data_IF_766181368615
#
_entry.id   IF_766181368615
#
_cell.length_a   1.000
_cell.length_b   1.000
_cell.length_c   1.000
_cell.angle_alpha   90.00
_cell.angle_beta   90.00
_cell.angle_gamma   90.00
#
_symmetry.space_group_name_H-M   'P 1'
#
loop_
_entity.id
_entity.type
_entity.pdbx_description
1 polymer ?
#
# COMPACT_ATOMS: atom_id res chain seq x y z
N UNK A 1 -16.20 -9.39 -5.77
CA UNK A 1 -15.45 -8.05 -6.10
C UNK A 1 -16.02 -7.14 -7.02
N UNK A 2 -15.75 -7.17 -8.25
CA UNK A 2 -16.61 -6.71 -9.69
C UNK A 2 -18.34 -6.13 -9.63
N UNK A 3 -19.00 -6.64 -8.68
CA UNK A 3 -20.57 -6.83 -8.34
C UNK A 3 -20.56 -5.21 -7.18
N UNK A 4 -19.59 -5.23 -5.95
CA UNK A 4 -19.49 -4.50 -5.23
C UNK A 4 -18.97 -3.34 -5.98
N UNK A 5 -17.78 -3.56 -6.70
CA UNK A 5 -17.22 -1.91 -7.42
C UNK A 5 -18.25 -1.51 -8.24
N UNK A 6 -19.32 -2.06 -9.04
CA UNK A 6 -20.47 -1.77 -9.49
C UNK A 6 -21.43 -0.91 -8.76
N UNK A 7 -22.03 -1.86 -7.96
CA UNK A 7 -22.84 -1.02 -6.92
C UNK A 7 -22.07 0.66 -6.00
N UNK A 8 -21.00 0.22 -5.77
CA UNK A 8 -20.21 1.39 -5.35
C UNK A 8 -20.41 2.71 -6.17
N UNK A 9 -19.88 2.38 -7.73
CA UNK A 9 -20.06 3.38 -8.66
C UNK A 9 -21.64 3.84 -8.81
N UNK A 10 -22.56 2.86 -9.16
CA UNK A 10 -24.02 2.86 -9.12
C UNK A 10 -24.05 3.74 -8.23
N UNK A 11 -24.14 3.54 -6.89
CA UNK A 11 -24.58 4.78 -5.91
C UNK A 11 -24.10 6.02 -5.95
N UNK A 12 -22.72 5.96 -6.28
CA UNK A 12 -22.62 7.58 -6.22
C UNK A 12 -22.87 8.46 -7.48
N UNK A 13 -23.07 7.36 -9.08
CA UNK A 13 -24.29 8.11 -9.68
C UNK A 13 -25.56 8.13 -9.40
N UNK A 14 -26.15 7.48 -8.74
CA UNK A 14 -27.24 8.23 -8.01
C UNK A 14 -27.20 9.53 -7.22
N UNK A 15 -25.92 9.36 -6.64
CA UNK A 15 -26.08 10.26 -5.56
C UNK A 15 -25.81 11.47 -6.25
N UNK A 16 -24.74 11.73 -7.48
CA UNK A 16 -24.74 12.79 -8.17
C UNK A 16 -26.17 13.36 -8.90
N UNK A 17 -27.01 12.33 -9.45
CA UNK A 17 -28.03 12.61 -10.39
C UNK A 17 -28.82 13.20 -9.07
N UNK A 18 -29.65 12.22 -7.65
CA UNK A 18 -29.90 13.15 -7.26
C UNK A 18 -29.88 14.59 -6.08
N UNK A 19 -28.05 14.63 -6.30
CA UNK A 19 -27.86 16.39 -6.18
C UNK A 19 -28.14 17.28 -7.57
N UNK A 20 -28.26 16.60 -8.98
CA UNK A 20 -28.56 17.80 -9.62
C UNK A 20 -30.05 17.54 -9.70
N UNK A 21 -30.73 17.00 -9.41
CA UNK A 21 -32.56 16.78 -9.26
C UNK A 21 -33.09 18.12 -8.51
N UNK A 22 -32.19 17.59 -7.13
CA UNK A 22 -32.28 18.79 -5.99
C UNK A 22 -31.64 20.46 -6.21
N UNK A 23 -30.53 20.46 -6.53
CA UNK A 23 -29.70 21.23 -7.14
C UNK A 23 -30.83 22.18 -8.46
N UNK A 24 -31.32 21.49 -9.50
CA UNK A 24 -31.77 22.30 -10.56
C UNK A 24 -33.19 22.79 -10.11
N UNK A 25 -34.14 21.88 -8.91
CA UNK A 25 -35.20 22.11 -8.73
C UNK A 25 -35.51 23.63 -7.54
N UNK A 26 -34.50 23.99 -7.20
CA UNK A 26 -33.68 24.93 -6.59
C UNK A 26 -33.90 26.11 -7.24
N UNK A 27 -32.95 26.03 -7.79
CA UNK A 27 -31.94 26.63 -9.37
C UNK A 27 -33.21 27.54 -10.13
N UNK A 28 -33.86 26.57 -9.94
CA UNK A 28 -35.12 27.04 -11.13
C UNK A 28 -36.35 27.89 -10.26
N UNK A 29 -36.45 27.43 -8.88
CA UNK A 29 -37.50 28.44 -8.03
C UNK A 29 -36.93 29.63 -7.89
N UNK A 30 -35.47 29.62 -7.34
CA UNK A 30 -34.49 30.85 -7.11
C UNK A 30 -34.91 31.78 -8.75
N UNK A 31 -34.57 31.00 -9.85
CA UNK A 31 -34.66 31.67 -11.45
C UNK A 31 -36.11 32.78 -11.35
N UNK A 32 -37.29 32.00 -11.49
CA UNK A 32 -38.36 32.71 -11.57
C UNK A 32 -39.03 33.38 -10.42
N UNK A 33 -38.44 33.59 -9.43
CA UNK A 33 -38.31 34.94 -8.72
C UNK A 33 -37.46 35.89 -9.19
N UNK A 34 -36.77 36.16 -10.33
CA UNK A 34 -35.94 37.44 -10.77
C UNK A 34 -36.85 37.71 -11.34
N UNK A 35 -36.82 39.14 -11.32
CA UNK A 35 -37.61 40.20 -12.51
C UNK A 35 -36.91 40.48 -13.10
N UNK A 36 -35.58 40.28 -13.17
CA UNK A 36 -34.39 41.71 -14.54
C UNK A 36 -33.70 40.33 -15.57
N UNK A 37 -33.82 40.41 -16.39
CA UNK A 37 -32.70 40.45 -17.74
C UNK A 37 -31.75 39.80 -16.87
N UNK A 38 -30.97 40.77 -16.47
CA UNK A 38 -29.22 41.08 -16.05
C UNK A 38 -29.39 40.24 -15.34
N UNK A 39 -29.85 39.72 -14.04
CA UNK A 39 -30.01 38.61 -12.67
C UNK A 39 -30.42 37.29 -13.48
N UNK A 40 -31.12 37.22 -14.75
CA UNK A 40 -31.01 35.64 -14.94
C UNK A 40 -29.72 35.52 -15.62
N UNK A 41 -29.03 36.31 -16.47
CA UNK A 41 -28.00 35.92 -17.23
C UNK A 41 -26.63 36.08 -15.92
N UNK A 42 -26.70 36.56 -15.01
CA UNK A 42 -25.87 36.42 -13.75
C UNK A 42 -26.06 34.75 -13.26
N UNK A 43 -26.94 34.86 -12.86
CA UNK A 43 -27.73 33.36 -12.45
C UNK A 43 -26.61 32.18 -13.15
N UNK A 44 -27.51 32.27 -14.52
CA UNK A 44 -27.10 31.27 -15.71
C UNK A 44 -25.43 31.48 -15.98
N UNK A 45 -24.64 32.55 -15.20
CA UNK A 45 -23.41 32.21 -15.61
C UNK A 45 -22.65 31.52 -14.38
N UNK A 46 -23.35 31.92 -12.97
CA UNK A 46 -22.71 31.83 -11.95
C UNK A 46 -23.32 30.07 -11.72
N UNK A 47 -24.53 29.52 -11.95
CA UNK A 47 -25.08 28.11 -12.24
C UNK A 47 -23.95 27.30 -13.27
N UNK A 48 -23.37 27.81 -14.43
CA UNK A 48 -22.76 27.22 -15.31
C UNK A 48 -21.15 26.76 -14.53
N UNK A 49 -20.80 27.94 -14.07
CA UNK A 49 -19.12 27.66 -13.30
C UNK A 49 -19.35 26.44 -11.97
N UNK A 50 -20.73 26.79 -11.28
CA UNK A 50 -20.74 25.79 -10.10
C UNK A 50 -20.87 24.45 -10.78
N UNK A 51 -21.57 24.02 -11.93
CA UNK A 51 -21.97 22.89 -12.47
C UNK A 51 -20.47 22.16 -13.30
N UNK A 52 -20.07 22.88 -13.57
CA UNK A 52 -18.15 22.96 -14.24
C UNK A 52 -17.64 22.20 -12.98
N UNK A 53 -17.52 23.01 -11.91
CA UNK A 53 -16.50 22.71 -10.37
C UNK A 53 -16.84 21.78 -9.96
N UNK A 54 -18.49 21.13 -9.91
CA UNK A 54 -18.68 19.56 -9.38
C UNK A 54 -18.51 18.45 -10.54
N UNK A 55 -18.80 19.15 -11.99
CA UNK A 55 -18.37 18.58 -12.20
C UNK A 55 -17.05 17.80 -12.51
N UNK A 56 -16.01 18.54 -12.36
CA UNK A 56 -14.36 18.13 -12.18
C UNK A 56 -14.15 17.62 -10.97
N UNK A 57 -14.86 18.29 -9.73
CA UNK A 57 -14.68 17.22 -8.46
C UNK A 57 -15.28 15.97 -8.56
N UNK A 58 -16.65 16.14 -9.06
CA UNK A 58 -16.53 14.49 -9.72
C UNK A 58 -16.00 13.19 -10.56
N UNK A 59 -15.10 13.88 -11.49
CA UNK A 59 -14.55 13.34 -12.14
C UNK A 59 -13.30 12.72 -11.57
N UNK A 60 -12.45 13.94 -10.74
CA UNK A 60 -11.49 13.56 -10.01
C UNK A 60 -11.80 12.59 -9.06
N UNK A 61 -12.80 12.60 -8.38
CA UNK A 61 -13.05 11.58 -6.97
C UNK A 61 -13.37 10.42 -7.58
N UNK A 62 -13.83 10.06 -8.95
CA UNK A 62 -14.20 8.99 -9.93
C UNK A 62 -12.80 8.45 -10.56
N UNK A 63 -11.90 9.39 -10.84
CA UNK A 63 -10.67 8.81 -11.61
C UNK A 63 -9.70 8.17 -10.98
N UNK A 64 -9.63 8.44 -9.63
CA UNK A 64 -8.59 7.88 -8.81
C UNK A 64 -8.78 6.41 -8.37
N UNK A 65 -10.25 5.94 -8.50
CA UNK A 65 -10.40 4.12 -7.78
C UNK A 65 -10.39 3.56 -9.31
N UNK A 66 -10.86 4.51 -10.28
CA UNK A 66 -10.52 3.67 -11.81
C UNK A 66 -9.02 3.65 -12.40
N UNK A 67 -8.41 4.44 -11.88
CA UNK A 67 -6.90 4.51 -12.47
C UNK A 67 -6.37 3.40 -11.46
N UNK A 68 -6.53 3.71 -10.62
CA UNK A 68 -6.20 2.14 -9.13
C UNK A 68 -6.59 0.83 -9.80
N UNK A 69 -7.99 0.34 -10.83
CA UNK A 69 -8.42 -0.85 -10.81
C UNK A 69 -8.52 -1.23 -11.95
N UNK A 70 -8.42 0.21 -13.62
CA UNK A 70 -8.14 -0.51 -14.57
C UNK A 70 -6.92 -0.98 -15.14
N UNK A 71 -6.93 -1.78 -15.39
CA UNK A 71 -5.13 -2.24 -15.62
C UNK A 71 -5.11 -1.89 -17.54
N UNK A 72 -4.13 -1.78 -18.26
CA UNK A 72 -3.49 -1.31 -19.37
C UNK A 72 -3.81 -0.30 -19.70
N UNK A 73 -4.05 0.14 -21.28
CA UNK A 73 -4.19 1.22 -21.55
C UNK A 73 -5.29 2.20 -20.95
N UNK A 74 -6.18 2.21 -21.17
CA UNK A 74 -6.97 3.19 -20.72
C UNK A 74 -6.92 3.58 -18.84
N UNK A 75 -6.31 2.74 -17.94
CA UNK A 75 -5.73 3.19 -16.72
C UNK A 75 -4.46 3.84 -16.87
N UNK A 76 -3.58 3.78 -17.85
CA UNK A 76 -2.50 4.31 -18.22
C UNK A 76 -2.95 5.87 -18.80
N UNK A 77 -3.87 6.04 -19.41
CA UNK A 77 -4.10 6.84 -19.90
C UNK A 77 -4.40 8.03 -19.17
N UNK A 78 -5.10 7.50 -17.77
CA UNK A 78 -5.78 8.37 -16.81
C UNK A 78 -4.57 8.81 -15.80
N UNK A 79 -3.75 7.49 -15.17
CA UNK A 79 -2.49 8.04 -14.71
C UNK A 79 -1.54 9.02 -15.60
N UNK A 80 -1.80 9.23 -16.86
CA UNK A 80 -0.27 10.19 -17.48
C UNK A 80 -1.70 11.62 -17.66
N UNK A 81 -2.89 11.91 -17.17
CA UNK A 81 -3.20 12.85 -17.26
C UNK A 81 -2.87 14.12 -16.15
N UNK A 82 -2.65 15.02 -17.14
CA UNK A 82 -2.05 16.10 -16.62
C UNK A 82 -2.92 17.31 -15.91
N UNK A 83 -4.11 16.81 -16.68
CA UNK A 83 -5.51 17.55 -15.81
C UNK A 83 -5.60 17.27 -14.36
N UNK A 84 -5.70 15.46 -14.11
CA UNK A 84 -5.89 14.70 -13.09
C UNK A 84 -4.94 15.51 -11.90
N UNK A 85 -3.85 15.21 -12.63
CA UNK A 85 -2.37 15.69 -11.83
C UNK A 85 -2.89 16.98 -11.02
N UNK A 86 -2.82 18.35 -12.35
CA UNK A 86 -3.13 19.35 -11.75
C UNK A 86 -4.16 19.86 -10.69
N UNK A 87 -4.95 19.37 -11.08
CA UNK A 87 -6.51 19.04 -10.18
C UNK A 87 -5.79 18.23 -8.72
N UNK A 88 -5.31 17.36 -8.68
CA UNK A 88 -4.73 16.53 -7.63
C UNK A 88 -3.97 17.98 -6.87
N UNK A 89 -2.73 18.51 -7.52
CA UNK A 89 -1.89 19.00 -6.66
C UNK A 89 -2.40 20.63 -5.52
N UNK A 90 -3.41 20.94 -6.41
CA UNK A 90 -4.69 21.92 -6.20
C UNK A 90 -5.67 21.96 -4.91
N UNK A 91 -5.57 20.59 -4.75
CA UNK A 91 -6.31 19.74 -3.65
C UNK A 91 -6.10 20.64 -2.62
N UNK A 92 -6.41 20.83 -1.55
CA UNK A 92 -6.45 21.10 0.42
C UNK A 92 -6.24 19.68 0.73
N UNK A 93 -5.15 19.79 1.75
CA UNK A 93 -4.57 18.57 2.14
C UNK A 93 -6.00 17.91 3.10
N UNK A 94 -6.88 18.56 3.36
CA UNK A 94 -7.87 17.68 3.72
C UNK A 94 -8.99 16.56 2.97
N UNK A 95 -8.32 17.39 1.62
CA UNK A 95 -9.66 17.22 0.60
C UNK A 95 -8.42 15.73 -0.19
N UNK A 96 -7.29 15.69 -0.57
CA UNK A 96 -6.26 14.78 -0.82
C UNK A 96 -6.72 13.04 -0.63
N UNK A 97 -6.53 13.64 0.66
CA UNK A 97 -7.21 11.75 1.21
C UNK A 97 -8.24 11.37 1.04
N UNK A 98 -9.42 11.66 0.66
CA UNK A 98 -10.52 11.22 0.08
C UNK A 98 -10.53 10.37 -1.02
N UNK A 99 -10.20 10.63 -2.41
CA UNK A 99 -9.86 9.71 -3.38
C UNK A 99 -8.73 8.42 -2.88
N UNK A 100 -7.69 8.65 -2.17
CA UNK A 100 -7.14 7.44 -1.82
C UNK A 100 -7.42 6.90 -0.82
N UNK A 101 -8.68 7.50 0.11
CA UNK A 101 -9.69 6.20 0.59
C UNK A 101 -10.44 5.33 0.37
N UNK A 102 -11.49 6.25 -0.88
CA UNK A 102 -12.12 5.46 -2.03
C UNK A 102 -11.31 4.50 -2.99
N UNK A 103 -10.23 4.23 -3.19
CA UNK A 103 -9.16 3.56 -4.09
C UNK A 103 -9.00 2.55 -3.15
N UNK A 104 -8.76 2.79 -1.85
CA UNK A 104 -8.46 1.78 -0.59
C UNK A 104 -9.12 0.83 -0.64
N UNK A 105 -10.72 1.65 -0.34
CA UNK A 105 -11.86 0.63 -0.20
C UNK A 105 -12.20 -0.23 -1.61
N UNK A 106 -11.91 0.02 -2.65
CA UNK A 106 -11.72 -0.58 -4.14
C UNK A 106 -10.66 -1.43 -4.37
N UNK A 107 -9.63 -1.56 -3.70
CA UNK A 107 -8.38 -2.00 -4.22
C UNK A 107 -8.36 -3.80 -3.48
N UNK A 108 -8.74 -4.53 -4.49
CA UNK A 108 -8.85 -6.11 -4.06
C UNK A 108 -7.34 -7.30 -3.59
N UNK A 109 -6.60 -6.11 -4.10
CA UNK A 109 -4.95 -6.76 -3.69
C UNK A 109 -4.95 -7.15 -2.32
N UNK A 110 -5.32 -6.16 -1.58
CA UNK A 110 -5.21 -6.14 0.12
C UNK A 110 -3.96 -5.53 0.33
N UNK A 111 -3.18 -5.26 -0.65
CA UNK A 111 -2.06 -4.06 -0.11
C UNK A 111 -2.75 -2.86 -0.39
N UNK A 112 -1.95 -1.59 0.52
CA UNK A 112 -2.58 -0.45 0.57
C UNK A 112 -1.51 0.29 -0.42
N UNK A 113 -2.33 1.63 -0.67
CA UNK A 113 -2.11 1.69 -2.24
C UNK A 113 -0.86 3.11 -1.91
N UNK A 114 0.19 2.30 -2.38
CA UNK A 114 1.78 3.03 -1.63
C UNK A 114 2.32 4.05 -2.21
N UNK A 115 1.34 3.96 -3.61
CA UNK A 115 1.87 5.32 -4.31
C UNK A 115 0.65 6.04 -4.76
N UNK A 116 0.69 7.10 -5.07
CA UNK A 116 -0.30 8.33 -5.18
C UNK A 116 -0.64 7.66 -6.79
N UNK A 117 -1.91 8.00 -7.95
CA UNK A 117 -1.92 7.67 -8.71
C UNK A 117 -1.21 8.45 -10.02
N UNK A 118 -0.94 9.99 -9.46
CA UNK A 118 -0.89 11.02 -10.18
C UNK A 118 0.76 11.37 -9.54
N UNK A 119 1.28 10.60 -8.69
CA UNK A 119 2.67 11.22 -8.70
C UNK A 119 3.31 10.65 -10.21
N UNK A 120 4.70 11.07 -10.71
CA UNK A 120 5.06 10.52 -12.01
C UNK A 120 5.28 9.27 -11.79
N UNK A 121 4.74 8.68 -12.93
CA UNK A 121 5.58 7.01 -13.20
C UNK A 121 6.70 6.90 -12.40
N UNK A 122 7.03 5.97 -11.78
CA UNK A 122 8.46 5.90 -11.17
C UNK A 122 8.63 5.29 -11.93
N UNK A 123 9.87 6.19 -12.73
CA UNK A 123 10.85 5.23 -13.55
C UNK A 123 11.81 4.12 -13.65
N UNK A 124 11.32 3.43 -13.49
CA UNK A 124 11.90 2.42 -12.71
C UNK A 124 13.22 1.83 -13.76
N UNK A 125 14.17 1.56 -13.80
CA UNK A 125 15.21 1.13 -14.89
C UNK A 125 14.52 -0.28 -15.15
N UNK A 126 14.75 -0.40 -16.27
CA UNK A 126 14.32 -1.74 -17.08
C UNK A 126 16.00 -2.76 -17.11
N UNK A 127 15.20 -3.86 -16.04
CA UNK A 127 16.66 -4.97 -15.99
C UNK A 127 15.95 -6.41 -16.53
N UNK A 128 16.82 -7.29 -16.96
CA UNK A 128 16.15 -8.63 -17.21
C UNK A 128 15.13 -9.58 -16.56
N UNK A 129 14.42 -10.39 -16.96
CA UNK A 129 13.77 -11.07 -15.86
C UNK A 129 14.64 -11.80 -14.75
N UNK A 130 14.21 -11.86 -13.15
CA UNK A 130 14.75 -13.02 -12.96
C UNK A 130 15.16 -14.31 -13.43
N UNK A 131 16.60 -14.78 -12.90
CA UNK A 131 17.19 -16.06 -13.31
C UNK A 131 16.72 -17.07 -12.33
N UNK A 132 16.12 -17.99 -12.58
CA UNK A 132 15.40 -19.04 -11.56
C UNK A 132 16.31 -19.88 -11.32
N UNK A 133 17.08 -20.28 -11.98
CA UNK A 133 18.37 -20.88 -12.08
C UNK A 133 19.20 -20.55 -11.15
N UNK A 134 19.42 -19.36 -10.26
CA UNK A 134 20.53 -18.79 -9.88
C UNK A 134 19.48 -19.10 -8.21
N UNK A 135 18.82 -19.26 -8.04
CA UNK A 135 18.13 -19.83 -6.92
C UNK A 135 18.85 -20.95 -6.21
N UNK A 136 19.65 -20.62 -4.97
CA UNK A 136 20.14 -21.90 -4.01
C UNK A 136 18.97 -22.40 -3.55
N UNK A 137 18.57 -24.24 -3.69
CA UNK A 137 17.50 -24.26 -2.99
C UNK A 137 18.26 -24.75 -1.35
N UNK A 138 19.62 -24.69 -0.82
CA UNK A 138 19.97 -24.80 -0.16
C UNK A 138 19.98 -23.76 1.01
N UNK A 139 20.25 -23.01 0.00
CA UNK A 139 20.34 -21.24 0.95
C UNK A 139 18.34 -21.41 1.52
N UNK A 140 17.60 -21.25 0.39
CA UNK A 140 16.13 -20.89 0.71
C UNK A 140 15.51 -22.07 1.70
N UNK A 141 16.42 -23.53 1.79
CA UNK A 141 16.30 -24.70 3.15
C UNK A 141 16.67 -23.65 4.34
N UNK A 142 17.69 -23.45 4.57
CA UNK A 142 18.53 -22.71 5.50
C UNK A 142 17.84 -21.52 6.14
N UNK A 143 17.07 -20.84 5.38
CA UNK A 143 16.77 -19.36 5.60
C UNK A 143 14.98 -19.62 5.86
N UNK A 144 14.57 -20.89 5.49
CA UNK A 144 12.76 -21.05 5.46
C UNK A 144 12.57 -20.68 7.15
N UNK A 145 13.35 -21.89 8.07
CA UNK A 145 12.89 -21.33 9.13
C UNK A 145 12.57 -20.02 10.20
N UNK A 146 13.38 -19.08 9.64
CA UNK A 146 13.41 -17.45 9.91
C UNK A 146 12.67 -17.15 9.77
N UNK A 147 12.00 -17.63 8.15
CA UNK A 147 10.84 -16.45 7.52
C UNK A 147 9.24 -17.23 8.36
N UNK A 148 8.72 -15.98 8.81
CA UNK A 148 7.58 -16.23 10.17
C UNK A 148 6.08 -15.96 8.89
N UNK A 149 5.26 -17.08 9.15
CA UNK A 149 3.79 -16.58 8.70
C UNK A 149 2.78 -15.61 10.00
N UNK A 150 2.85 -14.58 9.74
CA UNK A 150 1.79 -13.74 10.67
C UNK A 150 0.63 -13.29 10.42
N UNK A 151 0.00 -13.73 11.43
CA UNK A 151 -1.52 -14.01 12.12
C UNK A 151 -2.02 -12.95 12.93
N UNK A 152 -2.92 -11.87 12.55
CA UNK A 152 -3.20 -10.14 13.42
C UNK A 152 -4.79 -11.23 13.76
N UNK A 153 -5.50 -10.85 14.92
CA UNK A 153 -6.53 -10.94 14.78
C UNK A 153 -7.09 -9.62 15.17
N UNK A 154 -7.40 -8.93 14.55
CA UNK A 154 -8.32 -7.78 14.50
C UNK A 154 -10.22 -7.32 14.86
N UNK A 155 -10.59 -7.62 16.07
CA UNK A 155 -11.55 -8.14 15.86
C UNK A 155 -12.36 -6.56 16.10
N UNK A 156 -12.12 -5.52 16.91
CA UNK A 156 -12.82 -4.27 16.09
C UNK A 156 -13.21 -4.31 15.22
N UNK A 157 -11.94 -4.51 13.68
CA UNK A 157 -12.24 -4.83 12.34
C UNK A 157 -12.91 -5.64 11.91
N UNK A 158 -13.39 -6.27 12.97
CA UNK A 158 -14.24 -7.87 12.27
C UNK A 158 -13.18 -8.29 11.59
N UNK A 159 -12.10 -8.48 11.41
CA UNK A 159 -10.78 -9.17 10.25
C UNK A 159 -10.11 -9.71 10.99
N UNK A 160 -9.45 -10.78 9.76
CA UNK A 160 -7.76 -11.68 10.32
C UNK A 160 -7.27 -10.84 9.34
N UNK A 161 -6.05 -10.04 9.73
CA UNK A 161 -4.85 -9.96 8.98
C UNK A 161 -3.77 -11.02 8.71
N UNK A 162 -3.20 -10.96 7.84
CA UNK A 162 -2.16 -12.08 7.45
C UNK A 162 -1.35 -11.28 6.10
N UNK A 163 0.26 -12.11 6.66
CA UNK A 163 1.16 -11.71 6.12
C UNK A 163 2.54 -12.43 6.37
N UNK A 164 3.63 -12.05 6.06
CA UNK A 164 5.05 -12.22 6.31
C UNK A 164 5.83 -11.45 6.94
N UNK A 165 6.78 -12.19 8.24
CA UNK A 165 7.92 -11.67 8.93
C UNK A 165 9.12 -12.27 8.53
N UNK A 166 9.98 -11.79 9.53
CA UNK A 166 11.22 -12.45 9.62
C UNK A 166 12.01 -12.28 10.89
N UNK A 167 12.73 -13.34 11.29
CA UNK A 167 13.35 -12.78 12.29
C UNK A 167 14.40 -12.38 12.23
N UNK A 168 15.08 -11.48 13.19
CA UNK A 168 16.23 -10.41 13.10
C UNK A 168 17.26 -10.04 14.19
N UNK A 169 16.40 -10.57 15.29
CA UNK A 169 17.65 -10.97 16.87
C UNK A 169 16.24 -11.53 17.22
N UNK A 170 17.31 -12.31 18.72
CA UNK A 170 16.50 -13.44 19.78
C UNK A 170 15.17 -12.94 20.08
N UNK A 171 14.12 -13.66 19.95
CA UNK A 171 12.99 -13.19 20.05
C UNK A 171 11.84 -12.04 19.46
N UNK A 172 12.90 -11.18 18.23
CA UNK A 172 12.25 -10.36 17.65
C UNK A 172 11.82 -10.74 16.01
N UNK A 173 10.63 -10.36 15.95
CA UNK A 173 10.70 -10.15 14.20
C UNK A 173 10.19 -9.25 13.47
N UNK A 174 10.72 -8.49 12.16
CA UNK A 174 10.20 -7.72 11.65
C UNK A 174 8.77 -8.05 11.04
N UNK A 175 7.58 -7.13 10.56
CA UNK A 175 6.70 -7.52 9.46
C UNK A 175 6.17 -5.82 8.96
N UNK A 176 5.36 -5.50 8.42
CA UNK A 176 4.67 -4.25 8.27
C UNK A 176 4.01 -3.78 9.23
N UNK A 177 3.78 -2.95 9.00
CA UNK A 177 2.68 -1.95 10.25
C UNK A 177 1.00 -2.06 9.57
N UNK A 178 0.92 -2.33 8.43
CA UNK A 178 -0.43 -3.01 7.95
C UNK A 178 -0.62 -4.07 8.23
N UNK A 179 0.31 -5.09 8.58
CA UNK A 179 0.00 -6.71 8.71
C UNK A 179 -0.59 -6.70 10.16
N UNK A 180 -0.64 -5.54 11.00
CA UNK A 180 -0.94 -6.14 12.38
C UNK A 180 -1.65 -4.64 13.02
N UNK A 181 -2.06 -4.17 11.77
CA UNK A 181 -2.98 -2.61 12.32
C UNK A 181 -4.38 -3.07 12.96
N UNK A 182 -4.32 -2.31 14.00
CA UNK A 182 -5.91 -2.26 14.64
C UNK A 182 -5.78 -4.15 15.19
N UNK A 183 -4.50 -4.50 15.40
CA UNK A 183 -4.65 -5.89 16.03
C UNK A 183 -4.84 -6.25 17.70
N UNK A 184 -5.44 -6.51 18.04
CA UNK A 184 -5.81 -7.04 19.74
C UNK A 184 -4.74 -8.36 20.10
N UNK A 185 -4.67 -9.46 19.04
CA UNK A 185 -3.86 -10.58 18.87
C UNK A 185 -2.90 -10.84 17.59
N UNK A 186 -1.31 -11.05 17.86
CA UNK A 186 -0.42 -11.63 16.73
C UNK A 186 0.09 -12.42 17.37
N UNK A 187 -0.27 -13.77 16.23
CA UNK A 187 0.28 -14.78 16.37
C UNK A 187 1.37 -15.38 15.19
N UNK A 188 2.36 -16.17 15.78
CA UNK A 188 3.85 -15.93 15.10
C UNK A 188 3.71 -17.85 14.32
N UNK A 189 3.10 -18.14 12.83
CA UNK A 189 2.80 -19.66 12.63
C UNK A 189 4.78 -20.00 12.18
N UNK A 190 5.04 -20.73 12.99
CA UNK A 190 6.39 -20.83 12.80
C UNK A 190 6.95 -22.43 12.92
N UNK A 191 8.14 -23.07 12.02
CA UNK A 191 8.24 -24.46 12.03
C UNK A 191 8.23 -24.98 13.54
N UNK A 192 8.19 -24.19 14.33
CA UNK A 192 8.27 -25.17 15.90
C UNK A 192 6.51 -24.59 16.74
N UNK A 193 5.44 -24.73 16.00
CA UNK A 193 4.55 -24.17 16.30
C UNK A 193 3.96 -22.84 16.08
N UNK A 194 2.78 -22.67 16.67
CA UNK A 194 2.29 -21.50 16.83
C UNK A 194 2.53 -20.84 18.13
N UNK A 195 3.02 -19.27 18.08
CA UNK A 195 3.62 -18.62 19.22
C UNK A 195 2.76 -17.49 19.53
N UNK A 196 2.62 -17.36 20.36
CA UNK A 196 2.01 -15.50 20.68
C UNK A 196 3.08 -14.51 21.07
N UNK A 197 2.79 -13.57 20.27
CA UNK A 197 3.49 -12.25 19.80
C UNK A 197 2.97 -10.92 20.67
N UNK A 198 3.94 -10.11 20.85
CA UNK A 198 3.50 -8.87 21.37
C UNK A 198 3.87 -7.47 20.21
N UNK A 199 3.25 -6.82 19.62
CA UNK A 199 3.91 -5.67 18.79
C UNK A 199 4.62 -4.40 19.99
N UNK A 200 5.99 -4.32 19.26
CA UNK A 200 6.66 -3.71 20.61
C UNK A 200 7.27 -1.70 19.44
N UNK A 201 7.01 -1.83 18.66
CA UNK A 201 7.41 -1.07 17.65
C UNK A 201 5.99 -1.03 16.61
N UNK A 202 5.71 0.16 16.47
CA UNK A 202 4.85 0.05 15.42
C UNK A 202 4.60 1.96 14.78
N UNK A 203 4.96 1.85 13.06
CA UNK A 203 5.33 3.06 12.69
C UNK A 203 4.39 3.13 11.10
N UNK A 204 2.81 3.58 11.31
CA UNK A 204 2.46 3.25 10.40
C UNK A 204 2.71 4.58 9.10
N UNK A 205 3.30 5.40 9.18
CA UNK A 205 4.25 6.27 7.91
C UNK A 205 5.26 5.84 7.07
N UNK A 206 6.01 4.53 7.91
CA UNK A 206 6.75 4.21 6.67
C UNK A 206 6.47 2.52 6.84
N UNK A 207 5.29 1.88 7.87
CA UNK A 207 4.77 0.85 7.65
C UNK A 207 5.79 0.07 7.94
N UNK A 208 6.52 -0.33 9.24
CA UNK A 208 7.40 -1.10 9.97
C UNK A 208 6.56 -1.56 11.18
N UNK A 209 6.82 -2.26 11.64
CA UNK A 209 6.37 -3.26 13.01
C UNK A 209 7.02 -3.95 13.68
N UNK A 210 7.46 -4.16 14.40
CA UNK A 210 8.79 -5.23 15.65
C UNK A 210 7.61 -5.92 16.47
N UNK A 211 7.79 -7.41 16.38
CA UNK A 211 6.82 -8.34 17.13
C UNK A 211 8.30 -8.98 18.37
N UNK A 212 7.79 -8.82 19.38
CA UNK A 212 8.39 -9.83 20.56
C UNK A 212 7.46 -11.16 21.03
N UNK A 213 8.34 -12.00 20.27
CA UNK A 213 7.76 -13.77 21.10
C UNK A 213 8.50 -14.24 21.77
N UNK A 214 8.56 -14.20 23.10
CA UNK A 214 9.83 -15.20 24.06
C UNK A 214 9.80 -16.34 23.42
N UNK A 215 10.87 -16.87 23.95
CA UNK A 215 10.83 -18.24 23.57
C UNK A 215 11.08 -18.64 22.27
N UNK A 216 11.37 -17.60 21.10
CA UNK A 216 10.84 -18.05 19.51
C UNK A 216 11.82 -19.14 19.30
N UNK A 217 12.88 -19.17 19.89
CA UNK A 217 14.16 -20.46 19.39
C UNK A 217 14.32 -20.55 18.05
N UNK A 218 14.42 -19.12 17.26
CA UNK A 218 14.81 -19.48 15.58
C UNK A 218 16.05 -18.99 15.44
N UNK A 219 17.05 -19.07 14.78
CA UNK A 219 17.72 -18.23 14.36
C UNK A 219 17.35 -16.67 13.55
N UNK A 220 18.86 -15.20 14.07
CA UNK A 220 17.87 -14.10 12.54
C UNK A 220 18.63 -14.49 11.98
N UNK A 221 17.96 -13.66 11.05
CA UNK A 221 18.83 -13.62 9.29
C UNK A 221 19.41 -12.22 9.44
N UNK A 222 20.95 -12.40 8.74
CA UNK A 222 21.91 -11.38 8.51
C UNK A 222 21.17 -10.43 7.57
N UNK A 223 21.54 -8.94 8.27
CA UNK A 223 21.49 -7.52 7.26
C UNK A 223 22.44 -7.79 6.37
N UNK A 224 22.11 -6.79 4.87
CA UNK A 224 23.47 -6.79 4.41
C UNK A 224 23.90 -5.45 4.54
N UNK A 225 25.38 -6.01 4.26
CA UNK A 225 26.20 -4.57 4.98
C UNK A 225 26.40 -3.70 3.44
N UNK A 226 26.21 -4.01 2.73
CA UNK A 226 26.40 -3.39 0.88
C UNK A 226 25.02 -3.40 0.48
N UNK A 227 24.50 -2.24 0.44
CA UNK A 227 23.01 -1.49 -0.33
C UNK A 227 23.56 -3.11 -1.99
N UNK A 228 22.51 -3.02 -2.44
CA UNK A 228 21.95 -3.98 -3.49
C UNK A 228 21.67 -3.05 -4.79
N UNK A 229 22.69 -3.22 -5.62
CA UNK A 229 22.54 -2.32 -7.57
C UNK A 229 21.45 -2.72 -8.45
N UNK A 230 21.59 -2.16 -9.14
CA UNK A 230 20.93 -2.15 -10.53
C UNK A 230 21.16 -3.73 -11.11
N UNK A 231 20.33 -4.14 -11.48
CA UNK A 231 20.69 -6.04 -11.70
C UNK A 231 20.89 -6.49 -11.36
N UNK A 232 21.25 -6.63 -9.54
CA UNK A 232 21.83 -7.70 -8.70
C UNK A 232 19.90 -8.34 -8.91
N UNK A 233 20.84 -9.70 -8.75
CA UNK A 233 19.53 -10.90 -8.44
C UNK A 233 19.34 -11.03 -6.76
N UNK A 234 18.38 -11.04 -6.68
CA UNK A 234 17.48 -10.79 -4.96
C UNK A 234 16.47 -12.61 -4.98
N UNK A 235 15.84 -12.56 -3.67
CA UNK A 235 14.47 -13.35 -3.52
C UNK A 235 13.83 -12.60 -2.80
N UNK A 236 12.58 -13.03 -2.71
CA UNK A 236 11.31 -11.96 -1.74
C UNK A 236 11.00 -13.87 -1.33
N UNK A 237 11.17 -13.74 -0.06
CA UNK A 237 10.92 -15.06 0.52
C UNK A 237 9.24 -14.60 1.58
N UNK A 238 8.38 -15.53 1.83
CA UNK A 238 7.13 -15.50 2.07
C UNK A 238 6.30 -16.10 1.99
N UNK A 239 4.64 -15.85 2.52
CA UNK A 239 3.54 -16.73 2.64
C UNK A 239 2.00 -15.80 1.25
N UNK A 240 2.49 -16.16 0.28
CA UNK A 240 1.82 -15.09 -0.67
C UNK A 240 0.65 -16.02 -0.53
N UNK A 241 -0.60 -14.70 -0.55
CA UNK A 241 -2.41 -15.59 -0.32
C UNK A 241 -1.87 -16.17 0.92
N UNK A 242 -1.34 -15.78 1.83
CA UNK A 242 -1.91 -17.09 3.26
C UNK A 242 -1.64 -18.46 2.77
N UNK A 243 -0.78 -18.42 1.70
CA UNK A 243 -1.01 -20.27 1.45
C UNK A 243 0.76 -20.88 2.47
N UNK A 244 1.41 -22.08 1.47
CA UNK A 244 2.18 -22.23 1.61
C UNK A 244 3.70 -21.57 1.69
N UNK A 245 4.96 -21.61 2.29
CA UNK A 245 6.21 -20.97 2.62
C UNK A 245 6.64 -20.58 0.46
N UNK A 246 6.64 -19.63 0.31
CA UNK A 246 7.24 -19.16 -1.12
C UNK A 246 8.88 -18.75 -1.03
N UNK A 247 9.31 -18.90 -1.77
CA UNK A 247 10.72 -18.17 -2.24
C UNK A 247 10.90 -17.88 -4.02
N UNK A 248 10.55 -16.55 -3.84
CA UNK A 248 10.25 -15.94 -6.01
C UNK A 248 11.69 -15.57 -5.89
N UNK A 249 12.25 -15.50 -7.03
CA UNK A 249 13.36 -14.86 -7.53
C UNK A 249 12.88 -13.08 -7.87
N UNK A 250 13.77 -12.38 -7.79
CA UNK A 250 13.79 -11.21 -7.64
C UNK A 250 15.11 -10.77 -8.67
N UNK A 251 15.01 -9.55 -9.03
CA UNK A 251 16.01 -8.55 -9.59
C UNK A 251 15.97 -7.12 -9.17
N UNK A 252 16.78 -6.33 -8.50
CA UNK A 252 16.85 -5.10 -8.22
C UNK A 252 16.74 -4.26 -9.49
N UNK A 253 15.53 -3.81 -9.73
CA UNK A 253 15.82 -2.24 -10.79
C UNK A 253 16.24 -1.36 -10.14
N UNK A 254 15.85 -0.36 -9.15
CA UNK A 254 16.61 0.72 -8.75
C UNK A 254 16.32 1.36 -7.32
N UNK A 255 17.36 1.74 -6.59
CA UNK A 255 17.13 2.37 -5.07
C UNK A 255 16.26 3.56 -5.17
N UNK A 256 15.08 4.26 -4.95
CA UNK A 256 14.38 5.58 -4.84
C UNK A 256 13.36 5.36 -4.23
N UNK A 257 13.62 6.93 -3.31
CA UNK A 257 12.81 7.35 -2.76
C UNK A 257 11.46 7.30 -2.66
N UNK A 258 11.09 6.61 -2.08
CA UNK A 258 9.28 6.81 -2.68
C UNK A 258 8.69 7.27 -2.04
N UNK A 259 7.67 8.35 -2.06
CA UNK A 259 6.88 9.39 -1.96
C UNK A 259 5.39 9.06 -2.06
N UNK A 260 4.80 9.07 -0.32
CA UNK A 260 3.25 8.40 -1.19
C UNK A 260 2.27 8.40 0.46
N UNK A 261 0.91 7.93 0.66
CA UNK A 261 0.48 8.04 2.10
C UNK A 261 0.79 6.70 3.06
N UNK A 262 0.83 7.31 4.00
CA UNK A 262 0.76 6.54 5.16
C UNK A 262 -0.29 5.36 5.02
N UNK A 263 -0.58 4.15 5.82
CA UNK A 263 -0.82 2.78 5.84
C UNK A 263 -2.40 3.07 5.73
N UNK A 264 -3.03 4.22 6.40
CA UNK A 264 -4.08 4.97 6.39
C UNK A 264 -4.75 5.69 5.33
N UNK A 265 -4.01 5.86 4.34
CA UNK A 265 -4.22 6.82 2.80
C UNK A 265 -3.92 8.63 3.63
N UNK A 266 -3.22 8.45 4.45
CA UNK A 266 -2.80 9.90 5.11
C UNK A 266 -1.64 10.35 4.85
N UNK A 267 -1.52 11.74 4.89
CA UNK A 267 -0.47 12.34 4.60
C UNK A 267 0.47 12.11 3.49
N UNK A 268 1.89 12.14 3.63
CA UNK A 268 2.78 12.55 2.64
C UNK A 268 4.02 12.02 3.19
N UNK A 269 4.66 10.65 3.11
CA UNK A 269 6.12 10.27 3.95
C UNK A 269 6.47 9.42 2.74
N UNK A 270 8.11 9.94 2.37
CA UNK A 270 8.85 9.48 1.73
C UNK A 270 9.82 8.16 2.60
N UNK A 271 10.33 7.33 1.50
CA UNK A 271 10.65 5.83 2.29
C UNK A 271 11.86 5.86 1.10
N UNK A 272 12.67 5.48 1.94
CA UNK A 272 13.83 5.11 1.10
C UNK A 272 13.56 3.55 0.61
N UNK A 273 13.76 2.85 -0.52
CA UNK A 273 12.80 2.01 -1.01
C UNK A 273 13.86 1.12 -2.09
N UNK A 274 13.64 -0.17 -2.29
CA UNK A 274 13.85 -0.94 -3.58
C UNK A 274 12.95 -0.63 -4.28
N UNK A 275 12.97 -0.78 -5.95
CA UNK A 275 11.97 -1.58 -6.87
C UNK A 275 12.86 -2.57 -7.11
N UNK A 276 11.69 -3.98 -7.24
CA UNK A 276 12.26 -5.17 -7.72
C UNK A 276 11.51 -5.47 -9.08
N UNK A 277 11.98 -5.83 -10.10
CA UNK A 277 11.53 -7.08 -10.99
C UNK A 277 11.23 -8.71 -10.57
N UNK A 278 10.08 -9.10 -10.47
CA UNK A 278 9.48 -10.08 -9.74
C UNK A 278 7.89 -10.21 -9.45
N UNK A 279 7.54 -11.76 -8.96
CA UNK A 279 6.20 -11.69 -8.57
C UNK A 279 6.02 -11.63 -7.70
N UNK A 280 5.71 -10.03 -7.18
CA UNK A 280 5.25 -9.92 -5.38
C UNK A 280 3.77 -10.06 -5.36
N UNK A 281 3.37 -10.88 -4.20
CA UNK A 281 2.05 -10.98 -3.96
C UNK A 281 1.18 -10.85 -2.71
N UNK A 282 0.24 -10.62 -2.94
CA UNK A 282 -0.59 -10.08 -1.33
C UNK A 282 0.11 -11.29 -0.35
N UNK A 283 0.51 -10.76 0.55
CA UNK A 283 1.29 -12.37 2.04
C UNK A 283 2.43 -12.19 1.70
N UNK A 284 3.14 -11.42 0.65
CA UNK A 284 4.43 -11.49 0.96
C UNK A 284 4.78 -9.45 1.66
N UNK A 285 4.22 -8.87 1.98
CA UNK A 285 4.10 -8.08 3.05
C UNK A 285 4.96 -8.34 4.06
N UNK A 286 5.91 -7.85 4.69
CA UNK A 286 6.66 -7.93 5.83
C UNK A 286 7.40 -9.55 5.32
N UNK A 287 7.58 -9.47 4.96
CA UNK A 287 8.98 -10.62 4.44
C UNK A 287 10.09 -10.33 3.89
N UNK A 288 11.26 -10.55 4.07
CA UNK A 288 12.47 -9.78 3.58
C UNK A 288 12.40 -10.01 1.88
N UNK A 289 13.10 -9.06 1.40
CA UNK A 289 14.16 -8.82 -0.03
C UNK A 289 15.54 -9.69 0.44
N UNK A 290 16.05 -11.06 0.26
CA UNK A 290 17.54 -11.38 0.42
C UNK A 290 18.27 -11.20 -0.68
N UNK A 291 19.73 -11.09 -0.82
CA UNK A 291 20.38 -11.32 -1.71
C UNK A 291 20.94 -13.10 -2.03
N UNK A 292 21.35 -13.13 -3.06
CA UNK A 292 22.20 -14.66 -3.06
C UNK A 292 23.05 -15.52 -2.51
N UNK A 293 23.82 -14.42 -1.41
CA UNK A 293 24.62 -14.69 -0.01
C UNK A 293 23.58 -15.09 1.10
N UNK A 294 22.02 -14.81 1.03
CA UNK A 294 21.04 -15.00 2.43
C UNK A 294 20.69 -13.88 3.21
N UNK A 295 21.73 -12.44 3.40
CA UNK A 295 21.50 -11.39 3.76
C UNK A 295 20.63 -11.08 3.21
N UNK A 296 19.48 -9.94 4.03
CA UNK A 296 18.33 -9.35 4.15
C UNK A 296 18.74 -7.74 3.37
N UNK A 297 18.18 -7.18 2.48
CA UNK A 297 18.51 -6.11 1.91
C UNK A 297 17.87 -5.23 1.74
N UNK A 298 16.39 -5.91 2.41
CA UNK A 298 14.83 -5.08 3.10
C UNK A 298 13.78 -5.44 3.02
N UNK A 299 12.89 -5.23 3.31
CA UNK A 299 11.56 -5.30 3.97
C UNK A 299 10.17 -5.36 3.04
N UNK A 300 9.78 -6.09 2.19
CA UNK A 300 8.90 -6.06 0.92
C UNK A 300 7.34 -5.43 1.85
N UNK A 301 6.83 -4.11 0.97
CA UNK A 301 5.71 -3.99 1.49
C UNK A 301 5.03 -3.86 0.65
N UNK A 302 5.05 -4.03 -0.63
CA UNK A 302 4.10 -3.55 -1.82
C UNK A 302 4.25 -3.94 -3.15
N UNK A 303 3.22 -4.05 -4.12
CA UNK A 303 3.42 -4.25 -5.19
C UNK A 303 3.10 -2.88 -6.19
N UNK A 304 3.65 -2.85 -7.83
CA UNK A 304 2.59 -1.72 -8.70
C UNK A 304 1.46 -2.44 -8.91
N UNK A 305 0.50 -1.47 -8.84
CA UNK A 305 -1.00 -1.84 -9.80
C UNK A 305 -0.98 -1.10 -10.98
N UNK A 306 0.77 -1.17 -11.39
CA UNK A 306 0.23 -0.64 -12.86
C UNK A 306 1.53 -1.98 -13.54
N UNK A 307 2.12 -2.39 -13.07
CA UNK A 307 3.12 -3.25 -13.38
C UNK A 307 2.91 -4.78 -12.44
N UNK A 308 2.30 -5.42 -12.96
CA UNK A 308 2.40 -6.77 -12.39
C UNK A 308 3.77 -7.39 -11.89
N UNK A 309 4.76 -7.50 -12.28
CA UNK A 309 6.10 -7.76 -12.02
C UNK A 309 7.10 -6.68 -11.65
N UNK A 310 6.58 -5.63 -10.75
CA UNK A 310 7.15 -4.32 -9.89
C UNK A 310 6.59 -4.58 -8.81
N UNK A 311 7.76 -5.03 -8.02
CA UNK A 311 7.40 -4.99 -6.24
C UNK A 311 8.41 -3.64 -5.81
N UNK A 312 8.01 -3.68 -4.38
CA UNK A 312 8.94 -2.37 -3.43
C UNK A 312 9.20 -3.68 -2.05
N UNK A 313 10.40 -2.90 -1.63
CA UNK A 313 10.58 -3.07 -0.87
C UNK A 313 11.90 -1.90 0.52
N UNK A 314 11.47 -1.50 1.73
CA UNK A 314 11.88 -0.74 1.87
C UNK A 314 13.48 -1.34 2.11
N UNK A 315 14.26 -0.53 2.20
CA UNK A 315 15.94 -0.82 2.30
C UNK A 315 16.33 -1.24 3.46
N UNK A 316 17.50 -1.62 3.75
CA UNK A 316 17.69 -2.30 5.50
C UNK A 316 17.86 -1.00 5.56
N UNK A 317 18.75 0.06 5.31
CA UNK A 317 18.85 1.16 5.90
C UNK A 317 17.88 1.99 6.59
N UNK A 318 16.53 2.04 5.87
CA UNK A 318 15.01 3.09 6.26
C UNK A 318 15.11 1.84 7.24
N UNK A 319 15.00 0.71 7.26
CA UNK A 319 13.93 -0.26 8.52
C UNK A 319 14.79 -0.06 9.97
N UNK A 320 16.42 -0.17 9.66
CA UNK A 320 17.17 0.08 10.47
C UNK A 320 17.18 1.42 11.24
N UNK A 321 17.54 2.25 10.85
CA UNK A 321 16.75 3.71 11.13
C UNK A 321 15.80 3.85 11.74
N UNK A 322 14.58 3.47 11.62
CA UNK A 322 13.24 3.44 12.26
C UNK A 322 13.44 2.89 13.80
N UNK A 323 13.93 1.72 13.91
CA UNK A 323 13.64 0.44 14.71
C UNK A 323 14.38 0.82 15.92
N UNK A 324 15.98 1.17 15.18
CA UNK A 324 17.11 1.48 16.12
C UNK A 324 17.52 -0.28 16.51
N UNK A 325 17.88 -0.31 18.06
CA UNK A 325 18.14 -1.45 18.91
C UNK A 325 16.97 -2.42 19.13
N UNK A 326 16.67 -2.86 18.26
CA UNK A 326 15.63 -3.99 18.71
C UNK A 326 15.38 -4.32 20.16
N UNK A 327 16.52 -5.08 20.90
CA UNK A 327 16.88 -5.31 21.81
C UNK A 327 16.35 -4.28 22.86
N UNK A 328 15.88 -3.09 23.20
CA UNK A 328 15.49 -2.30 23.48
C UNK A 328 13.68 -1.70 23.53
N UNK A 329 13.49 -2.39 22.76
CA UNK A 329 12.15 -2.66 22.12
C UNK A 329 11.27 -3.23 23.33
N UNK A 330 11.07 -3.00 24.12
CA UNK A 330 10.54 -4.46 25.20
C UNK A 330 8.75 -3.73 26.06
N UNK A 331 8.65 -2.92 25.47
CA UNK A 331 7.08 -2.37 26.00
C UNK A 331 5.91 -2.77 24.60
N UNK A 332 4.74 -3.06 25.10
CA UNK A 332 3.49 -3.34 23.88
C UNK A 332 3.75 -2.05 23.27
N UNK A 333 3.01 -1.59 22.42
CA UNK A 333 2.73 -0.64 21.74
C UNK A 333 1.23 -0.34 21.16
N UNK A 334 0.56 0.74 21.00
CA UNK A 334 -0.89 0.37 20.42
C UNK A 334 -0.60 0.16 18.82
N UNK A 335 -1.42 -0.36 18.16
CA UNK A 335 -1.31 -0.46 16.33
C UNK A 335 -2.57 -0.04 16.21
N UNK A 336 -2.68 1.32 16.56
CA UNK A 336 -3.36 1.62 15.91
C UNK A 336 -5.51 1.33 15.57
N UNK A 337 -5.37 2.32 14.44
CA UNK A 337 -6.61 1.96 13.33
C UNK A 337 -7.05 0.96 12.72
N UNK A 338 -8.21 0.69 12.07
CA UNK A 338 -8.19 -0.67 11.15
C UNK A 338 -8.12 -0.04 9.78
N UNK A 339 -6.72 -0.09 8.98
CA UNK A 339 -6.86 -0.04 8.06
C UNK A 339 -7.76 -0.53 6.94
N UNK A 340 -8.37 0.73 6.53
CA UNK A 340 -9.15 0.53 5.11
C UNK A 340 -8.69 -0.27 3.96
N UNK A 341 -9.33 -1.43 3.90
CA UNK A 341 -9.54 -2.57 2.60
C UNK A 341 -11.14 -2.90 1.48
#
# INVERSE_FOLDING_TARGET
AALRFLLAIGVLILLVGLGQLVGASIGAALRDRMRTRSGQRVDSSVGAVFRAVAAIVVIWLVSLPLASNLGGQPGEALRSSRILSGLNSAAPSQLSALPNGVAAMLNESGLPPLVSPWQNSISTEEVEEPDPDVQDPELVRRMRPSIIHVLGDAEECSRRLMGSGFVVADDYVITNAHVVAGTQTVRLDTKLGLKDATVVYYNPDVDVAVLHSRDLGIDPLPWAQTPAQTGDDAMVMGFPHSGPFDAEMARVRDRITISGPDIYSHGHVERDSYTVRGNIQQGNSGGPLVNTAGEVLGVVFGASVDDSETGYALTADEVNSQIGDVAQLTHPVDTGECVAH
#
